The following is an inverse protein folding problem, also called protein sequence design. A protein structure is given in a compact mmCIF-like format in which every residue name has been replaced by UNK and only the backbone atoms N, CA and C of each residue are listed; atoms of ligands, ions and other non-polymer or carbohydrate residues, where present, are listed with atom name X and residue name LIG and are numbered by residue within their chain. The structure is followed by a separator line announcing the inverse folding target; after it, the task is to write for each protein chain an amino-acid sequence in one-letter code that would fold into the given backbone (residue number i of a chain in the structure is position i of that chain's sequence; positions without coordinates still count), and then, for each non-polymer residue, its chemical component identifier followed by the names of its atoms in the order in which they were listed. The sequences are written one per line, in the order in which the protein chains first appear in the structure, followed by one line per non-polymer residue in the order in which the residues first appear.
data_IF_553702155931
#
_entry.id   IF_553702155931
#
_cell.length_a   1.000
_cell.length_b   1.000
_cell.length_c   1.000
_cell.angle_alpha   90.00
_cell.angle_beta   90.00
_cell.angle_gamma   90.00
#
_symmetry.space_group_name_H-M   'P 1'
#
loop_
_entity.id
_entity.type
_entity.pdbx_description
1 polymer ?
#
# COMPACT_ATOMS: atom_id res chain seq x y z
N UNK A 1 57.02 5.30 -25.69
CA UNK A 1 55.59 6.17 -25.73
C UNK A 1 55.03 5.96 -27.11
N UNK A 2 54.80 4.91 -27.72
CA UNK A 2 53.92 4.53 -28.98
C UNK A 2 52.44 4.29 -28.87
N UNK A 3 52.06 4.50 -27.64
CA UNK A 3 50.25 4.28 -27.60
C UNK A 3 49.42 5.40 -27.64
N UNK A 4 49.71 6.30 -28.36
CA UNK A 4 49.17 7.20 -29.69
C UNK A 4 48.47 6.49 -30.54
N UNK A 5 47.84 5.48 -30.17
CA UNK A 5 46.80 4.40 -31.65
C UNK A 5 46.30 5.18 -32.27
N UNK A 6 46.83 5.80 -33.83
CA UNK A 6 45.62 5.46 -34.93
C UNK A 6 44.26 5.69 -35.18
N UNK A 7 43.63 6.63 -34.12
CA UNK A 7 42.36 6.98 -33.58
C UNK A 7 41.50 7.33 -35.21
N UNK A 8 42.41 7.84 -36.33
CA UNK A 8 42.11 7.98 -37.50
C UNK A 8 41.68 7.03 -38.09
N UNK A 9 42.26 5.19 -38.27
CA UNK A 9 41.75 4.40 -38.49
C UNK A 9 40.14 4.02 -37.88
N UNK A 10 40.33 4.13 -37.13
CA UNK A 10 38.35 4.02 -36.67
C UNK A 10 37.25 3.97 -37.17
N UNK A 11 36.61 2.61 -37.09
CA UNK A 11 35.39 2.81 -38.56
C UNK A 11 34.30 3.78 -37.36
N UNK A 12 33.84 4.85 -37.95
CA UNK A 12 32.35 5.71 -36.95
C UNK A 12 31.75 4.41 -36.35
N UNK A 13 31.50 3.66 -36.91
CA UNK A 13 30.79 2.56 -35.83
C UNK A 13 30.95 2.37 -34.89
N UNK A 14 32.42 1.33 -34.51
CA UNK A 14 33.09 1.32 -33.14
C UNK A 14 33.34 2.35 -32.51
N UNK A 15 33.28 4.11 -32.80
CA UNK A 15 33.39 5.07 -32.10
C UNK A 15 32.07 5.17 -31.79
N UNK A 16 31.02 4.97 -32.48
CA UNK A 16 29.66 5.24 -31.83
C UNK A 16 29.27 3.92 -31.01
N UNK A 17 29.53 3.12 -30.67
CA UNK A 17 29.26 1.75 -29.92
C UNK A 17 30.14 1.89 -29.03
N UNK A 18 31.37 2.26 -29.01
CA UNK A 18 31.85 2.73 -27.94
C UNK A 18 31.79 3.87 -26.96
N UNK A 19 30.91 5.00 -27.17
CA UNK A 19 30.30 5.89 -26.83
C UNK A 19 29.16 5.28 -26.13
N UNK A 20 28.24 4.94 -26.64
CA UNK A 20 27.17 3.94 -26.46
C UNK A 20 27.65 3.15 -25.33
N UNK A 21 28.73 2.22 -25.40
CA UNK A 21 28.77 1.27 -24.18
C UNK A 21 29.47 2.46 -22.81
N UNK A 22 30.24 3.41 -23.00
CA UNK A 22 30.43 4.43 -21.99
C UNK A 22 29.11 4.64 -21.39
N UNK A 23 28.48 5.36 -22.19
CA UNK A 23 26.84 5.96 -22.02
C UNK A 23 26.40 5.32 -20.38
N UNK A 24 26.02 3.87 -21.11
CA UNK A 24 25.20 2.68 -20.29
C UNK A 24 26.56 2.46 -19.22
N UNK A 25 27.72 2.13 -19.33
CA UNK A 25 28.36 2.00 -17.87
C UNK A 25 28.55 3.07 -17.16
N UNK A 26 28.49 4.23 -17.46
CA UNK A 26 28.20 5.45 -16.34
C UNK A 26 26.83 5.61 -15.50
N UNK A 27 26.15 5.32 -16.73
CA UNK A 27 24.65 5.14 -16.00
C UNK A 27 24.24 4.00 -15.01
N UNK A 28 24.95 3.16 -14.99
CA UNK A 28 25.15 1.48 -14.33
C UNK A 28 25.86 1.54 -12.90
N UNK A 29 27.02 2.43 -13.17
CA UNK A 29 28.11 2.77 -12.14
C UNK A 29 27.42 4.10 -10.89
N UNK A 30 26.97 5.30 -12.06
CA UNK A 30 26.27 5.70 -10.70
C UNK A 30 25.14 5.25 -10.04
N UNK A 31 24.00 4.52 -10.81
CA UNK A 31 22.93 4.37 -9.92
C UNK A 31 22.90 2.82 -9.41
N UNK A 32 24.63 1.91 -9.24
CA UNK A 32 24.86 1.57 -8.16
C UNK A 32 25.32 1.93 -6.94
N UNK A 33 26.21 3.08 -7.32
CA UNK A 33 26.53 3.91 -6.12
C UNK A 33 25.66 4.85 -5.58
N UNK A 34 24.75 5.59 -6.06
CA UNK A 34 23.37 5.59 -5.39
C UNK A 34 22.46 5.06 -4.57
N UNK A 35 22.76 3.97 -5.13
CA UNK A 35 21.67 2.53 -4.28
C UNK A 35 22.45 2.20 -3.64
N UNK A 36 23.64 1.99 -3.27
CA UNK A 36 24.54 1.79 -2.10
C UNK A 36 24.46 3.00 -1.18
N UNK A 37 24.61 4.04 -1.72
CA UNK A 37 24.63 5.71 -0.46
C UNK A 37 23.17 5.20 0.03
N UNK A 38 22.18 5.21 -0.56
CA UNK A 38 20.54 4.96 0.18
C UNK A 38 20.60 3.91 0.79
N UNK A 39 20.96 3.02 0.50
CA UNK A 39 21.15 1.92 1.74
C UNK A 39 21.72 2.25 2.56
N UNK A 40 23.16 2.87 3.03
CA UNK A 40 23.85 2.82 3.74
C UNK A 40 23.71 4.15 4.87
N UNK A 41 22.74 4.98 4.24
CA UNK A 41 22.24 6.37 4.94
C UNK A 41 21.00 6.03 5.57
N UNK A 42 20.00 4.30 4.82
CA UNK A 42 18.73 4.62 5.33
C UNK A 42 17.86 5.77 4.42
N UNK A 43 18.69 5.90 3.84
CA UNK A 43 17.74 6.88 2.84
C UNK A 43 17.78 8.67 3.19
N UNK A 44 18.90 8.76 4.41
CA UNK A 44 18.25 9.96 4.45
C UNK A 44 19.11 11.42 3.97
N UNK A 45 20.36 10.88 3.12
CA UNK A 45 21.09 11.57 1.81
C UNK A 45 19.95 11.49 0.55
N UNK A 46 18.71 11.47 0.34
CA UNK A 46 18.14 11.71 -0.79
C UNK A 46 16.25 12.05 0.19
N UNK A 47 15.70 12.82 -0.88
CA UNK A 47 14.35 13.32 -0.46
C UNK A 47 13.69 12.46 -1.36
N UNK A 48 12.59 11.53 -0.91
CA UNK A 48 11.81 10.86 -1.71
C UNK A 48 10.53 11.78 -2.33
N UNK A 49 9.71 11.76 -3.18
CA UNK A 49 8.89 12.61 -2.96
C UNK A 49 7.66 11.57 -2.83
N UNK A 50 7.69 10.48 -2.74
CA UNK A 50 6.59 9.06 -2.87
C UNK A 50 7.59 7.83 -2.11
N UNK A 51 6.81 7.20 -0.94
CA UNK A 51 7.58 6.65 -0.17
C UNK A 51 8.17 5.15 -1.47
N UNK A 52 8.96 5.21 -1.52
CA UNK A 52 9.66 4.70 -3.05
C UNK A 52 9.32 2.88 -2.51
N UNK A 53 9.40 2.22 -1.31
CA UNK A 53 9.43 1.07 -0.59
C UNK A 53 7.76 0.94 -0.76
N UNK A 54 6.60 1.38 -1.32
CA UNK A 54 5.14 1.61 -0.96
C UNK A 54 4.68 0.21 -1.56
N UNK A 55 5.22 -0.41 -2.57
CA UNK A 55 4.78 -2.00 -3.26
C UNK A 55 5.38 -2.71 -2.49
N UNK A 56 6.34 -2.47 -1.90
CA UNK A 56 6.67 -3.68 -0.89
C UNK A 56 6.46 -3.76 0.37
N UNK A 57 5.88 -2.93 0.77
CA UNK A 57 4.96 -2.83 2.10
C UNK A 57 3.51 -2.95 1.81
N UNK A 58 2.90 -3.02 0.85
CA UNK A 58 1.59 -4.15 0.59
C UNK A 58 2.11 -5.21 0.56
N UNK A 59 3.12 -5.34 -0.12
CA UNK A 59 3.28 -7.02 -0.62
C UNK A 59 3.67 -7.80 0.82
N UNK A 60 4.11 -7.11 2.12
CA UNK A 60 4.60 -7.48 3.03
C UNK A 60 3.41 -7.69 4.27
N UNK A 61 2.66 -6.69 3.88
CA UNK A 61 1.32 -6.92 4.50
C UNK A 61 0.39 -7.71 4.15
N UNK A 62 0.29 -7.96 2.94
CA UNK A 62 -0.20 -9.31 2.13
C UNK A 62 0.14 -10.26 2.90
N UNK A 63 1.30 -10.45 2.78
CA UNK A 63 1.82 -12.29 3.22
C UNK A 63 1.74 -12.04 4.65
N UNK A 64 2.04 -11.29 5.65
CA UNK A 64 1.35 -11.56 7.06
C UNK A 64 0.34 -11.65 7.43
N UNK A 65 -0.61 -11.44 6.40
CA UNK A 65 -2.34 -11.58 6.98
C UNK A 65 -2.87 -12.45 5.91
N UNK A 66 -1.95 -12.74 5.27
CA UNK A 66 -2.30 -14.27 4.26
C UNK A 66 -3.56 -13.93 3.09
N UNK A 67 -3.49 -12.84 3.24
CA UNK A 67 -4.27 -12.33 1.53
C UNK A 67 -3.76 -12.68 0.28
N UNK A 68 -4.59 -13.64 0.41
CA UNK A 68 -4.37 -14.96 -1.44
C UNK A 68 -5.06 -13.96 -2.58
N UNK A 69 -5.74 -13.47 -2.64
CA UNK A 69 -6.66 -12.55 -3.87
C UNK A 69 -6.81 -11.26 -3.44
N UNK A 70 -5.95 -10.35 -4.14
CA UNK A 70 -5.42 -9.05 -4.24
C UNK A 70 -6.04 -8.20 -5.14
N UNK A 71 -7.24 -7.57 -5.48
CA UNK A 71 -8.12 -6.76 -6.58
C UNK A 71 -7.11 -5.19 -6.65
N UNK A 72 -6.85 -4.33 -7.65
CA UNK A 72 -6.65 -3.38 -7.52
C UNK A 72 -6.74 -1.75 -6.75
N UNK A 73 -8.73 -2.45 -6.36
CA UNK A 73 -9.08 -1.90 -5.38
C UNK A 73 -8.46 -2.10 -3.74
N UNK A 74 -8.60 -3.30 -3.71
CA UNK A 74 -7.97 -3.71 -2.00
C UNK A 74 -6.52 -3.09 -2.07
N UNK A 75 -5.47 -3.32 -3.02
CA UNK A 75 -4.04 -2.32 -3.20
C UNK A 75 -4.42 -1.59 -2.63
N UNK A 76 -5.07 -0.49 -3.61
CA UNK A 76 -5.09 1.03 -3.63
C UNK A 76 -5.67 1.54 -1.93
N UNK A 77 -6.37 0.86 -1.58
CA UNK A 77 -7.11 0.72 0.11
C UNK A 77 -6.10 0.42 1.14
N UNK A 78 -5.17 -0.20 0.78
CA UNK A 78 -4.04 -0.82 1.36
C UNK A 78 -3.17 0.24 1.71
N UNK A 79 -3.01 0.87 0.31
CA UNK A 79 -2.39 2.13 -0.45
C UNK A 79 -2.18 3.62 1.03
N UNK A 80 -3.60 3.80 0.33
CA UNK A 80 -3.92 4.82 1.30
C UNK A 80 -3.86 4.34 3.14
N UNK A 81 -4.18 3.35 3.28
CA UNK A 81 -3.89 2.88 4.85
C UNK A 81 -1.95 3.76 5.48
N UNK A 82 -1.45 2.96 4.21
CA UNK A 82 0.01 3.35 4.48
C UNK A 82 0.62 4.52 4.53
N UNK A 83 -0.28 5.60 3.32
CA UNK A 83 0.07 6.70 3.10
C UNK A 83 -0.84 7.88 4.49
N UNK A 84 -1.76 7.29 4.87
CA UNK A 84 -2.37 7.92 6.26
C UNK A 84 -1.50 8.14 7.12
N UNK A 85 -1.90 8.80 8.01
CA UNK A 85 -1.46 8.70 9.80
C UNK A 85 -2.13 7.50 10.89
N UNK A 86 -2.56 6.66 10.22
CA UNK A 86 -3.62 5.54 10.67
C UNK A 86 -2.45 4.53 11.83
N UNK A 87 -1.14 4.23 11.21
CA UNK A 87 -0.63 3.40 11.57
C UNK A 87 -0.09 4.26 13.12
N UNK A 88 -0.13 5.45 13.13
CA UNK A 88 0.57 5.98 14.66
C UNK A 88 -1.04 6.13 15.35
N UNK A 89 -2.08 5.58 15.05
CA UNK A 89 -3.12 5.31 15.88
C UNK A 89 -2.82 4.62 17.08
N UNK A 90 -2.88 4.69 18.23
CA UNK A 90 -2.78 3.80 19.55
C UNK A 90 -4.39 2.85 19.17
N UNK A 91 -3.45 1.60 19.32
CA UNK A 91 -4.31 0.46 19.69
C UNK A 91 -3.98 -0.44 20.79
N UNK A 92 -5.08 -0.90 21.32
CA UNK A 92 -5.04 -2.00 22.96
C UNK A 92 -5.73 -2.89 22.17
N UNK A 93 -5.00 -4.39 22.70
CA UNK A 93 -5.52 -6.00 22.99
C UNK A 93 -6.12 -6.09 24.15
N UNK A 94 -7.83 -6.49 23.82
CA UNK A 94 -8.47 -6.40 24.86
C UNK A 94 -9.32 -8.22 24.69
N UNK A 95 -8.94 -8.80 26.01
CA UNK A 95 -9.10 -10.22 26.18
C UNK A 95 -10.77 -9.65 26.29
N UNK A 96 -11.77 -10.80 24.80
CA UNK A 96 -13.35 -10.65 25.51
C UNK A 96 -13.70 -11.91 25.34
N UNK A 97 -14.47 -12.27 26.35
CA UNK A 97 -15.43 -13.68 26.39
C UNK A 97 -16.68 -13.49 25.27
N UNK A 98 -16.84 -14.28 24.56
CA UNK A 98 -17.27 -14.15 23.14
C UNK A 98 -18.19 -15.78 23.20
N UNK A 99 -19.32 -15.74 23.43
CA UNK A 99 -20.10 -17.19 23.27
C UNK A 99 -19.11 -18.32 23.87
N UNK A 100 -18.23 -17.99 25.50
CA UNK A 100 -17.91 -19.06 26.43
C UNK A 100 -16.60 -19.08 25.75
N UNK A 101 -16.08 -18.46 24.89
CA UNK A 101 -14.59 -18.77 24.11
C UNK A 101 -13.71 -17.25 24.11
N UNK A 102 -12.91 -17.03 24.81
CA UNK A 102 -12.13 -15.99 25.15
C UNK A 102 -11.35 -15.90 23.43
N UNK A 103 -11.07 -14.16 22.90
CA UNK A 103 -11.13 -13.48 21.89
C UNK A 103 -10.35 -12.81 22.30
N UNK A 104 -9.29 -12.60 21.45
CA UNK A 104 -8.41 -11.12 21.63
C UNK A 104 -8.83 -10.09 20.32
N UNK A 105 -9.44 -8.85 20.73
CA UNK A 105 -9.63 -8.27 20.08
C UNK A 105 -8.92 -6.90 20.18
N UNK A 106 -9.10 -5.92 18.96
CA UNK A 106 -7.85 -4.88 18.80
C UNK A 106 -8.85 -3.72 18.98
N UNK A 107 -8.21 -2.91 19.84
CA UNK A 107 -9.65 -1.56 19.76
C UNK A 107 -8.76 -0.15 19.67
N UNK A 108 -9.82 0.82 19.48
CA UNK A 108 -9.21 2.24 19.05
C UNK A 108 -10.25 2.85 20.17
N UNK A 109 -9.20 3.32 21.33
CA UNK A 109 -9.37 4.50 21.92
C UNK A 109 -9.38 5.84 21.94
N UNK A 110 -8.98 6.05 20.93
CA UNK A 110 -9.14 7.91 20.92
C UNK A 110 -10.18 8.10 19.86
N UNK A 111 -10.29 7.73 18.57
CA UNK A 111 -11.57 7.96 17.51
C UNK A 111 -12.22 6.60 16.95
N UNK A 112 -13.17 6.59 16.68
CA UNK A 112 -13.82 5.77 15.20
C UNK A 112 -12.70 5.35 14.20
N UNK A 113 -13.12 3.83 13.30
CA UNK A 113 -12.23 3.36 12.32
C UNK A 113 -12.10 4.40 11.47
N UNK A 114 -13.90 4.66 10.92
CA UNK A 114 -13.47 5.96 9.91
C UNK A 114 -13.37 5.01 8.54
N UNK A 115 -13.69 6.10 7.44
CA UNK A 115 -13.64 5.26 5.89
C UNK A 115 -12.51 4.64 5.51
N UNK A 116 -11.57 5.37 6.49
CA UNK A 116 -10.15 4.38 5.68
C UNK A 116 -10.21 2.90 5.63
N UNK A 117 -10.58 2.36 6.93
CA UNK A 117 -10.66 1.03 7.43
C UNK A 117 -11.81 0.27 7.17
N UNK A 118 -13.15 1.25 6.72
CA UNK A 118 -14.55 0.61 6.28
C UNK A 118 -14.13 -0.05 5.02
N UNK A 119 -13.52 1.34 3.62
CA UNK A 119 -13.22 0.62 2.67
C UNK A 119 -12.48 -0.81 2.63
N UNK A 120 -11.42 -1.01 3.45
CA UNK A 120 -10.50 -1.92 3.76
C UNK A 120 -11.20 -2.61 3.91
N UNK A 121 -11.71 -2.81 4.76
CA UNK A 121 -12.71 -4.48 5.35
C UNK A 121 -13.86 -4.65 4.26
N UNK A 122 -14.20 -3.99 4.00
CA UNK A 122 -15.16 -3.92 2.87
C UNK A 122 -14.90 -4.59 1.15
N UNK A 123 -13.32 -4.27 0.99
CA UNK A 123 -13.03 -4.59 -0.17
C UNK A 123 -12.25 -5.89 0.44
N UNK A 124 -11.34 -6.21 1.46
CA UNK A 124 -10.89 -7.38 2.05
C UNK A 124 -12.34 -8.63 2.11
N UNK A 125 -13.12 -8.04 2.44
CA UNK A 125 -14.13 -9.08 2.42
C UNK A 125 -15.19 -9.57 1.06
N UNK A 126 -15.13 -8.51 0.65
CA UNK A 126 -15.37 -8.44 -1.06
C UNK A 126 -14.37 -9.56 -1.70
N UNK A 127 -13.61 -9.00 -1.64
CA UNK A 127 -11.99 -10.41 -2.50
C UNK A 127 -12.21 -11.45 -1.58
N UNK A 128 -12.66 -11.90 -0.71
CA UNK A 128 -12.86 -13.22 0.06
C UNK A 128 -14.07 -14.10 -0.12
N UNK A 129 -14.91 -13.34 -1.33
CA UNK A 129 -16.44 -13.87 -2.07
C UNK A 129 -17.26 -13.68 -0.93
N UNK A 130 -17.27 -13.20 -0.07
CA UNK A 130 -18.46 -12.73 0.65
C UNK A 130 -19.49 -11.59 0.25
N UNK A 131 -20.65 -11.82 0.47
CA UNK A 131 -21.89 -11.60 -0.38
C UNK A 131 -22.73 -10.68 0.76
N UNK A 132 -23.07 -11.09 1.69
CA UNK A 132 -24.08 -10.75 2.56
C UNK A 132 -23.69 -11.10 4.14
N UNK A 133 -24.43 -10.16 4.89
CA UNK A 133 -24.19 -10.38 6.30
C UNK A 133 -25.50 -10.03 7.03
N UNK A 134 -25.55 -10.99 8.35
CA UNK A 134 -26.74 -10.57 9.22
C UNK A 134 -26.06 -9.97 10.57
N UNK A 135 -26.95 -9.32 11.16
CA UNK A 135 -26.41 -8.32 11.86
C UNK A 135 -27.57 -8.84 13.41
N UNK A 136 -26.39 -8.89 14.21
CA UNK A 136 -27.40 -9.43 15.55
C UNK A 136 -26.68 -8.30 17.35
N UNK A 137 -27.48 -7.43 17.28
CA UNK A 137 -27.46 -6.52 18.29
C UNK A 137 -27.53 -7.09 19.77
N UNK A 138 -26.07 -7.11 20.52
CA UNK A 138 -26.43 -7.62 21.75
C UNK A 138 -26.13 -6.52 23.23
N UNK A 139 -26.64 -5.80 22.32
CA UNK A 139 -26.34 -4.59 24.03
C UNK A 139 -25.69 -3.81 23.73
N UNK A 140 -25.86 -2.35 24.57
CA UNK A 140 -24.94 -1.76 25.37
C UNK A 140 -23.29 -2.62 26.03
N UNK A 141 -22.22 -2.41 25.82
CA UNK A 141 -21.19 -3.03 26.38
C UNK A 141 -19.85 -1.79 25.84
N UNK A 142 -19.97 -0.91 27.12
CA UNK A 142 -18.91 0.47 27.20
C UNK A 142 -17.37 -0.18 27.61
N UNK A 143 -16.48 -0.61 26.66
CA UNK A 143 -14.95 -0.67 26.83
C UNK A 143 -14.46 0.55 27.05
N UNK A 144 -14.65 1.44 26.55
CA UNK A 144 -14.26 3.00 26.97
C UNK A 144 -15.20 4.18 27.51
N UNK A 145 -15.04 5.39 28.85
CA UNK A 145 -15.39 5.90 28.70
C UNK A 145 -15.91 7.40 27.82
N UNK A 146 -14.88 7.08 26.53
CA UNK A 146 -15.37 8.00 25.73
C UNK A 146 -16.14 7.67 24.29
N UNK A 147 -16.64 6.49 24.72
CA UNK A 147 -17.62 5.57 23.71
C UNK A 147 -18.80 5.55 23.82
N UNK A 148 -19.75 5.43 23.30
CA UNK A 148 -21.37 4.77 23.69
C UNK A 148 -21.09 3.62 22.65
N UNK A 149 -20.57 2.48 22.86
CA UNK A 149 -20.35 0.92 21.99
C UNK A 149 -21.22 0.78 22.56
N UNK A 150 -21.86 -0.08 21.58
CA UNK A 150 -22.53 -1.50 21.96
C UNK A 150 -21.94 -3.07 20.75
N UNK A 151 -21.92 -3.86 21.27
CA UNK A 151 -21.80 -4.92 20.72
C UNK A 151 -22.55 -5.76 19.89
N UNK A 152 -22.27 -6.12 19.11
CA UNK A 152 -22.94 -6.35 17.49
C UNK A 152 -22.42 -7.92 17.08
N UNK A 153 -22.81 -8.86 16.96
CA UNK A 153 -22.46 -9.70 16.26
C UNK A 153 -22.75 -10.15 14.72
N UNK A 154 -22.06 -10.25 14.02
CA UNK A 154 -21.76 -9.85 12.35
C UNK A 154 -21.25 -11.14 12.26
N UNK A 155 -22.80 -12.13 11.22
CA UNK A 155 -22.64 -13.28 10.26
C UNK A 155 -22.03 -13.17 9.10
N UNK A 156 -21.24 -13.55 8.90
CA UNK A 156 -20.39 -13.14 6.95
C UNK A 156 -21.44 -14.69 6.36
N UNK A 157 -21.38 -14.60 4.98
CA UNK A 157 -22.53 -15.01 4.46
C UNK A 157 -21.84 -14.98 2.96
N UNK A 158 -21.98 -16.38 2.19
CA UNK A 158 -21.55 -16.47 0.53
C UNK A 158 -23.05 -17.24 0.08
N UNK A 159 -23.73 -16.28 -1.05
CA UNK A 159 -24.77 -16.62 -1.44
C UNK A 159 -24.79 -17.89 -2.32
N UNK A 160 -25.71 -18.48 -2.76
CA UNK A 160 -25.25 -19.56 -3.72
C UNK A 160 -25.74 -19.39 -5.03
N UNK A 161 -26.79 -18.25 -5.00
CA UNK A 161 -27.69 -17.86 -6.33
C UNK A 161 -27.69 -16.65 -6.47
N UNK A 162 -27.81 -16.28 -7.94
CA UNK A 162 -27.80 -14.70 -8.25
C UNK A 162 -29.17 -14.13 -7.82
N UNK A 163 -29.43 -13.86 -6.54
CA UNK A 163 -30.91 -13.44 -6.03
C UNK A 163 -30.41 -12.01 -6.80
N UNK A 164 -30.99 -11.35 -8.03
CA UNK A 164 -31.44 -9.98 -8.17
C UNK A 164 -32.29 -9.02 -7.34
N UNK A 165 -31.37 -8.40 -6.17
CA UNK A 165 -32.46 -7.27 -5.65
C UNK A 165 -31.27 -6.43 -4.65
N UNK A 166 -31.08 -5.43 -4.27
CA UNK A 166 -30.66 -4.63 -3.79
C UNK A 166 -31.98 -4.41 -2.28
N UNK A 167 -32.01 -5.53 -1.78
CA UNK A 167 -33.17 -5.78 -0.54
C UNK A 167 -32.28 -6.69 0.05
N UNK A 168 -32.97 -6.66 1.94
CA UNK A 168 -32.69 -7.38 2.72
C UNK A 168 -33.33 -8.35 2.30
N UNK A 169 -32.62 -9.89 2.68
CA UNK A 169 -33.45 -11.04 2.83
C UNK A 169 -34.10 -11.75 3.73
N UNK A 170 -35.14 -12.34 4.15
CA UNK A 170 -35.97 -12.38 5.32
C UNK A 170 -35.08 -13.68 5.61
N UNK A 171 -35.15 -14.54 7.20
CA UNK A 171 -34.94 -15.61 7.19
C UNK A 171 -35.38 -17.05 5.99
N UNK A 172 -36.33 -16.90 5.84
CA UNK A 172 -36.88 -17.82 4.69
C UNK A 172 -36.05 -18.13 3.75
N UNK A 173 -35.36 -17.63 3.23
CA UNK A 173 -33.78 -17.62 2.31
C UNK A 173 -32.58 -18.52 3.67
N UNK A 174 -32.49 -18.77 4.12
CA UNK A 174 -31.23 -19.29 4.95
C UNK A 174 -30.48 -20.98 4.21
N UNK A 175 -31.32 -21.38 3.60
CA UNK A 175 -30.60 -22.24 2.42
C UNK A 175 -29.62 -21.53 1.46
N UNK A 176 -30.10 -20.64 0.61
CA UNK A 176 -29.40 -19.64 0.60
C UNK A 176 -27.98 -19.39 0.83
N UNK A 177 -27.79 -19.18 1.71
CA UNK A 177 -26.98 -18.63 2.15
C UNK A 177 -25.75 -19.14 2.92
N UNK A 178 -24.80 -19.96 2.75
CA UNK A 178 -23.42 -20.38 3.31
C UNK A 178 -22.86 -19.70 3.81
N UNK A 179 -23.32 -19.60 5.20
CA UNK A 179 -22.29 -18.73 6.74
C UNK A 179 -20.53 -19.52 6.15
N UNK A 180 -20.02 -18.23 6.55
CA UNK A 180 -18.85 -18.77 6.33
C UNK A 180 -18.01 -18.42 7.73
N UNK A 181 -18.47 -17.01 8.49
CA UNK A 181 -17.43 -16.83 9.87
C UNK A 181 -18.35 -15.60 10.50
N UNK A 182 -18.06 -15.69 11.49
CA UNK A 182 -18.60 -15.21 12.22
C UNK A 182 -17.32 -13.35 13.04
N UNK A 183 -18.07 -12.49 13.12
CA UNK A 183 -17.06 -11.37 14.15
C UNK A 183 -17.72 -10.83 14.74
N UNK A 184 -17.55 -10.29 15.95
CA UNK A 184 -17.97 -9.31 16.86
C UNK A 184 -17.29 -7.92 16.60
N UNK A 185 -18.12 -6.95 16.69
CA UNK A 185 -17.64 -5.70 16.74
C UNK A 185 -18.49 -4.69 17.83
N UNK A 186 -17.64 -4.04 18.38
CA UNK A 186 -17.98 -2.67 19.00
C UNK A 186 -18.47 -1.20 17.99
N UNK A 187 -19.31 -0.61 18.24
CA UNK A 187 -19.96 0.22 17.15
C UNK A 187 -20.34 1.19 18.37
N UNK A 188 -20.38 2.38 17.94
CA UNK A 188 -20.57 3.48 18.81
C UNK A 188 -21.63 3.84 18.22
N UNK A 189 -22.40 4.56 19.01
CA UNK A 189 -24.00 5.07 18.51
C UNK A 189 -24.70 4.23 18.16
N UNK A 190 -24.49 2.86 17.54
CA UNK A 190 -25.15 2.10 17.08
C UNK A 190 -26.97 2.20 16.79
N UNK A 191 -27.67 2.36 18.29
CA UNK A 191 -28.78 2.31 18.41
C UNK A 191 -29.11 3.99 17.27
N UNK A 192 -28.64 4.46 16.78
CA UNK A 192 -28.79 5.62 15.86
C UNK A 192 -28.91 5.24 14.58
N UNK A 193 -27.88 4.54 14.40
CA UNK A 193 -27.62 3.45 12.96
C UNK A 193 -29.11 2.89 12.66
N UNK A 194 -29.43 1.51 14.00
CA UNK A 194 -30.50 1.11 14.11
C UNK A 194 -31.84 1.42 13.72
N UNK A 195 -32.10 2.63 14.03
CA UNK A 195 -33.62 2.93 13.79
C UNK A 195 -33.86 3.35 12.53
N UNK A 196 -32.66 3.70 11.48
CA UNK A 196 -32.85 3.85 10.29
C UNK A 196 -33.32 2.81 9.26
N UNK A 197 -33.33 1.44 9.79
CA UNK A 197 -33.63 -0.07 9.00
C UNK A 197 -35.04 -0.57 9.00
N UNK A 198 -35.13 -0.91 7.71
CA UNK A 198 -36.67 -1.66 7.48
C UNK A 198 -36.62 -3.03 8.09
N UNK A 199 -37.50 -3.07 9.05
CA UNK A 199 -38.04 -4.15 9.76
C UNK A 199 -38.08 -4.74 11.04
N UNK A 200 -38.61 -5.24 11.69
CA UNK A 200 -38.45 -5.98 12.70
C UNK A 200 -38.36 -7.32 12.31
N UNK A 201 -37.27 -7.85 12.37
CA UNK A 201 -36.70 -9.62 11.95
C UNK A 201 -35.41 -9.50 12.13
N UNK A 202 -35.12 -10.64 11.72
CA UNK A 202 -33.74 -11.18 10.90
C UNK A 202 -33.35 -10.98 9.51
N UNK A 203 -32.57 -10.70 8.87
CA UNK A 203 -32.38 -10.48 7.48
C UNK A 203 -30.88 -10.26 7.47
N UNK A 204 -30.74 -10.91 5.79
CA UNK A 204 -29.32 -10.79 5.41
C UNK A 204 -29.13 -9.79 4.34
N UNK A 205 -28.39 -8.58 4.59
CA UNK A 205 -27.94 -7.55 4.22
C UNK A 205 -26.93 -7.90 2.81
N UNK A 206 -27.44 -7.24 1.34
CA UNK A 206 -25.98 -7.64 1.30
C UNK A 206 -24.55 -6.82 1.90
N UNK A 207 -22.91 -7.20 1.72
CA UNK A 207 -22.22 -6.41 2.46
C UNK A 207 -22.16 -5.14 1.75
N UNK A 208 -22.34 -4.71 0.94
CA UNK A 208 -22.50 -3.28 0.55
C UNK A 208 -23.43 -2.09 0.91
N UNK A 209 -24.17 -3.01 1.40
CA UNK A 209 -25.32 -2.09 2.42
C UNK A 209 -24.96 -1.35 3.58
N UNK A 210 -24.77 -2.08 4.59
CA UNK A 210 -24.42 -1.81 6.05
C UNK A 210 -23.32 -2.20 6.77
N UNK A 211 -22.51 -3.07 5.99
CA UNK A 211 -20.91 -3.51 6.41
C UNK A 211 -20.40 -1.82 6.75
N UNK A 212 -19.98 -1.47 5.54
CA UNK A 212 -19.16 0.02 5.78
C UNK A 212 -19.56 1.18 6.52
N UNK A 213 -20.48 1.44 6.93
CA UNK A 213 -21.28 1.86 7.85
C UNK A 213 -21.22 1.57 9.23
N UNK A 214 -21.18 0.12 9.33
CA UNK A 214 -20.33 -0.33 10.59
C UNK A 214 -19.37 -0.24 11.04
N UNK A 215 -18.54 -0.87 10.32
CA UNK A 215 -17.13 -0.34 9.98
C UNK A 215 -16.74 1.16 10.67
N UNK A 216 -17.16 1.71 9.89
CA UNK A 216 -16.31 3.20 10.11
C UNK A 216 -16.95 3.83 11.15
N UNK A 217 -18.43 3.42 12.07
CA UNK A 217 -18.45 4.09 13.42
C UNK A 217 -17.81 2.64 14.44
N UNK A 218 -16.85 1.42 13.87
CA UNK A 218 -16.78 0.71 14.92
C UNK A 218 -15.86 1.34 15.89
N UNK A 219 -15.39 0.90 17.39
CA UNK A 219 -14.33 1.24 17.77
C UNK A 219 -13.48 0.33 17.81
N UNK A 220 -13.76 -1.30 17.40
CA UNK A 220 -13.19 -2.49 17.30
C UNK A 220 -12.63 -2.88 15.79
N UNK A 221 -11.19 -3.36 15.75
CA UNK A 221 -10.52 -3.63 14.62
C UNK A 221 -11.15 -5.03 13.91
N UNK A 222 -11.22 -5.59 12.88
CA UNK A 222 -12.25 -6.96 12.88
C UNK A 222 -10.66 -8.19 12.65
N UNK A 223 -8.92 -7.89 12.77
CA UNK A 223 -8.05 -8.92 13.22
C UNK A 223 -7.25 -7.45 13.34
N UNK A 224 -5.59 -8.31 13.22
CA UNK A 224 -4.86 -8.03 13.64
C UNK A 224 -4.31 -6.91 12.56
N UNK A 225 -4.43 -6.38 11.54
CA UNK A 225 -4.28 -5.27 10.56
C UNK A 225 -3.37 -4.37 11.09
N UNK A 226 -3.95 -3.63 11.92
CA UNK A 226 -3.76 -1.99 12.38
C UNK A 226 -1.99 -2.34 13.03
N UNK A 227 -2.02 -3.73 13.56
CA UNK A 227 -0.62 -4.31 13.96
C UNK A 227 0.25 -4.36 13.32
N UNK A 228 0.21 -4.90 11.99
CA UNK A 228 1.04 -5.48 10.90
C UNK A 228 1.39 -3.95 9.84
N UNK A 229 0.09 -3.06 9.85
CA UNK A 229 0.38 -2.10 9.76
C UNK A 229 1.57 -0.93 9.96
N UNK A 230 1.39 -0.98 11.68
CA UNK A 230 2.53 -0.30 12.14
C UNK A 230 3.82 -0.71 12.53
N UNK A 231 4.05 -1.88 12.45
CA UNK A 231 5.36 -3.07 12.20
C UNK A 231 6.00 -2.82 11.04
N UNK A 232 5.43 -2.43 9.65
CA UNK A 232 5.85 -2.73 8.34
C UNK A 232 6.06 -1.38 8.19
N UNK A 233 5.78 0.16 8.67
CA UNK A 233 6.32 1.47 8.39
C UNK A 233 7.35 1.62 9.60
N UNK A 234 7.83 0.72 10.45
CA UNK A 234 8.64 1.11 11.34
C UNK A 234 9.97 0.02 11.04
N UNK A 235 9.71 -0.79 9.92
CA UNK A 235 10.62 -1.68 9.23
C UNK A 235 11.40 -1.02 8.18
N UNK A 236 12.58 -1.11 8.10
CA UNK A 236 14.08 -0.39 7.84
C UNK A 236 14.18 -1.62 6.45
N UNK A 237 13.68 -1.02 5.46
CA UNK A 237 13.73 -1.93 3.95
C UNK A 237 14.58 -1.20 3.38
N UNK A 238 15.28 -2.26 2.56
CA UNK A 238 16.38 -1.93 1.80
C UNK A 238 15.48 -0.99 0.18
N UNK A 239 16.07 0.12 -0.05
CA UNK A 239 15.18 0.20 -1.25
C UNK A 239 16.19 -0.66 -2.63
N UNK A 240 14.77 -0.16 -3.85
CA UNK A 240 15.19 -0.97 -4.65
C UNK A 240 16.42 -0.32 -6.09
N UNK A 241 17.12 -1.30 -6.11
CA UNK A 241 18.40 -0.92 -7.23
C UNK A 241 17.62 -0.24 -8.20
N UNK A 242 16.53 -0.41 -9.01
CA UNK A 242 15.86 0.31 -10.12
C UNK A 242 15.64 1.63 -10.02
N UNK A 243 14.92 2.08 -9.05
CA UNK A 243 14.61 3.44 -8.86
C UNK A 243 16.04 4.52 -8.94
N UNK A 244 16.82 4.03 -8.26
CA UNK A 244 18.51 4.53 -8.52
C UNK A 244 18.93 4.09 -10.03
N UNK A 245 18.82 3.40 -10.49
CA UNK A 245 19.12 3.14 -12.04
C UNK A 245 18.06 4.29 -13.21
N UNK A 246 16.44 4.47 -12.73
CA UNK A 246 16.35 5.45 -13.23
C UNK A 246 16.90 6.70 -12.57
N UNK A 247 16.86 6.98 -11.37
CA UNK A 247 17.39 8.34 -11.19
C UNK A 247 18.45 8.81 -11.75
N UNK A 248 20.27 7.86 -11.99
CA UNK A 248 20.95 7.87 -12.37
C UNK A 248 20.49 8.32 -14.41
N UNK A 249 19.25 7.48 -14.72
CA UNK A 249 18.91 7.58 -16.17
C UNK A 249 18.38 9.11 -16.21
N UNK A 250 17.62 10.02 -15.39
CA UNK A 250 16.69 11.15 -16.12
C UNK A 250 17.68 12.20 -15.23
N UNK A 251 18.86 11.82 -14.60
CA UNK A 251 19.84 13.23 -14.07
C UNK A 251 20.88 13.23 -15.05
N UNK A 252 21.75 12.25 -15.98
CA UNK A 252 22.17 11.71 -17.30
C UNK A 252 21.59 12.50 -18.77
N UNK A 253 20.34 12.42 -18.53
CA UNK A 253 19.59 12.98 -19.86
C UNK A 253 19.13 14.47 -19.49
N UNK A 254 19.24 14.90 -18.13
CA UNK A 254 19.01 16.33 -17.70
C UNK A 254 17.39 16.36 -17.81
N UNK A 255 16.74 15.55 -17.65
CA UNK A 255 15.20 15.47 -17.26
C UNK A 255 14.59 15.75 -15.57
N UNK A 256 15.20 15.59 -15.02
CA UNK A 256 15.11 15.87 -13.63
C UNK A 256 13.72 15.68 -13.03
N UNK A 257 13.21 14.76 -12.98
CA UNK A 257 11.32 14.91 -12.65
C UNK A 257 11.47 14.99 -11.31
N UNK A 258 12.39 15.13 -10.47
CA UNK A 258 12.67 15.59 -9.22
C UNK A 258 11.49 14.57 -7.78
N UNK A 259 11.70 13.45 -8.62
CA UNK A 259 10.68 12.11 -7.87
C UNK A 259 11.64 11.64 -6.74
N UNK A 260 12.94 11.78 -7.08
CA UNK A 260 14.45 11.44 -5.93
C UNK A 260 15.26 13.09 -6.37
N UNK A 261 15.80 13.19 -4.83
CA UNK A 261 16.33 14.41 -5.12
C UNK A 261 17.93 14.56 -3.99
N UNK A 262 18.82 14.84 -4.48
CA UNK A 262 20.05 14.73 -3.39
C UNK A 262 19.86 15.45 -2.15
N UNK A 263 20.07 14.89 -0.81
CA UNK A 263 19.61 15.88 0.47
C UNK A 263 21.22 16.27 0.83
N UNK A 264 22.58 15.30 0.76
CA UNK A 264 23.58 15.63 1.17
C UNK A 264 24.30 16.20 0.12
N UNK A 265 25.85 17.04 0.75
CA UNK A 265 26.05 17.91 -0.21
C UNK A 265 27.43 16.74 -1.08
N UNK A 266 27.65 15.65 -0.45
CA UNK A 266 28.29 14.32 -0.79
C UNK A 266 27.71 13.96 -2.12
N UNK A 267 26.44 13.33 -2.24
CA UNK A 267 25.32 12.98 -3.27
C UNK A 267 25.42 14.26 -4.31
N UNK A 268 24.86 15.47 -3.80
CA UNK A 268 25.21 16.55 -4.94
C UNK A 268 25.92 16.54 -5.91
N UNK A 269 27.65 16.39 -4.93
CA UNK A 269 28.55 16.56 -5.92
C UNK A 269 28.47 15.52 -6.78
N UNK A 270 28.47 14.37 -6.68
CA UNK A 270 27.98 13.02 -7.29
C UNK A 270 27.03 12.90 -8.49
N UNK A 271 26.02 14.00 -8.29
CA UNK A 271 24.78 14.60 -9.27
C UNK A 271 25.57 15.28 -10.02
N UNK A 272 26.06 16.59 -9.90
CA UNK A 272 26.97 17.21 -10.59
C UNK A 272 27.83 16.68 -11.91
N UNK A 273 28.74 16.08 -11.00
CA UNK A 273 29.55 15.12 -12.22
C UNK A 273 29.34 14.36 -12.90
N UNK A 274 27.90 13.30 -12.81
CA UNK A 274 27.19 12.68 -13.28
C UNK A 274 26.82 13.16 -14.20
N UNK A 275 26.21 14.67 -14.25
CA UNK A 275 25.36 15.33 -15.32
C UNK A 275 26.51 15.53 -16.22
N UNK A 276 27.84 16.54 -15.90
CA UNK A 276 28.93 16.70 -16.77
C UNK A 276 28.88 15.23 -17.72
N UNK A 277 28.94 14.52 -17.31
CA UNK A 277 30.22 13.65 -18.34
C UNK A 277 28.57 13.09 -18.67
N UNK A 278 27.35 12.67 -18.51
CA UNK A 278 25.94 12.68 -19.16
C UNK A 278 25.72 13.40 -20.93
N UNK A 279 25.86 14.50 -20.25
CA UNK A 279 25.99 15.78 -21.30
C UNK A 279 27.21 15.78 -22.26
N UNK A 280 27.80 15.29 -21.56
CA UNK A 280 29.38 15.17 -22.38
C UNK A 280 29.72 14.30 -23.36
N UNK A 281 28.96 12.77 -23.26
CA UNK A 281 28.56 11.82 -24.24
C UNK A 281 27.97 11.57 -25.20
N UNK A 282 26.53 12.41 -24.73
CA UNK A 282 25.43 12.55 -25.35
C UNK A 282 26.09 13.76 -26.81
N UNK A 283 26.71 14.98 -26.63
CA UNK A 283 26.89 15.28 -27.31
C UNK A 283 28.03 15.10 -28.19
N UNK A 284 29.07 14.04 -27.26
CA UNK A 284 30.13 13.91 -28.59
C UNK A 284 29.42 12.39 -29.58
N UNK A 285 28.26 11.83 -28.61
CA UNK A 285 27.44 10.59 -29.88
C UNK A 285 27.13 11.21 -31.02
N UNK A 286 26.34 12.55 -30.31
CA UNK A 286 25.54 13.30 -31.49
C UNK A 286 26.56 13.90 -32.91
N UNK A 287 27.74 14.53 -31.99
CA UNK A 287 28.62 14.89 -32.96
C UNK A 287 29.25 13.93 -33.96
N UNK A 288 29.61 13.32 -33.04
CA UNK A 288 29.95 11.67 -34.11
C UNK A 288 29.14 10.80 -35.46
N UNK A 289 27.86 11.28 -34.94
CA UNK A 289 26.72 10.75 -35.71
C UNK A 289 26.95 11.41 -36.60
N UNK A 290 26.73 13.20 -36.76
CA UNK A 290 26.77 13.77 -37.98
C UNK A 290 27.98 13.95 -38.35
N UNK A 291 29.12 13.45 -37.89
CA UNK A 291 30.44 13.55 -38.88
C UNK A 291 29.92 12.69 -40.26
N UNK A 292 30.31 13.20 -41.38
CA UNK A 292 30.17 13.40 -42.34
C UNK A 292 31.95 13.21 -43.01
N UNK A 293 32.46 12.00 -43.02
CA UNK A 293 33.59 12.23 -43.66
C UNK A 293 33.48 11.90 -45.47
N UNK A 294 33.77 13.02 -45.78
CA UNK A 294 33.98 13.42 -47.15
C UNK A 294 35.28 12.48 -47.70
#
# INVERSE_FOLDING_TARGET
MKWFINIHKIKKRTILLLLALLYITVLICFGIIYWDIANDSNGEFFIFQNDINIDRKIEIFKRNLNIEVCSNELKNSIKSLLLSSEYKRPVAKVETVDDSVISVNVFSFEKVLGWEWADYYYLLFKNAGITHIAVKNLGQDKISGGFDSYKIKVDFYKMTEDLKDFKGYPESYDDDFKKIFTKYMWVNEYPLLYNEFPGKGYFYYPLNFYFPELVKNSISFLDGSPLVLKSIVDENLKYPLWNFMYFSAVTMTTLGYGDIVPNSTIVRILVMLETVFGVTIVGMFASCLFWNKE
#
